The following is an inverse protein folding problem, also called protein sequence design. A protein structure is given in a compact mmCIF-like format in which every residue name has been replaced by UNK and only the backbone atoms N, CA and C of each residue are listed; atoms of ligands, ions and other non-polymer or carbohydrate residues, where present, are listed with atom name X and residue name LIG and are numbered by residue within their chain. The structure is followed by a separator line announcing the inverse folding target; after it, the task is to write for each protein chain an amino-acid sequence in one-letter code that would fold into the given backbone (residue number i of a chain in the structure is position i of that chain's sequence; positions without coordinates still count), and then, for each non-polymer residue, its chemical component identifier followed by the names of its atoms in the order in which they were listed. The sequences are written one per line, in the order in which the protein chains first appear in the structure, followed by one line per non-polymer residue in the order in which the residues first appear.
data_IF_760994084381
#
_entry.id   IF_760994084381
#
_cell.length_a   1.000
_cell.length_b   1.000
_cell.length_c   1.000
_cell.angle_alpha   90.00
_cell.angle_beta   90.00
_cell.angle_gamma   90.00
#
_symmetry.space_group_name_H-M   'P 1'
#
loop_
_entity.id
_entity.type
_entity.pdbx_description
1 polymer ?
#
# COMPACT_ATOMS: atom_id res chain seq x y z
N UNK A 1 13.83 -37.68 85.85
CA UNK A 1 14.56 -36.73 85.50
C UNK A 1 15.48 -37.23 83.88
N UNK A 2 14.68 -36.26 83.44
CA UNK A 2 15.31 -36.42 81.82
C UNK A 2 15.95 -35.13 81.52
N UNK A 3 16.92 -35.37 80.74
CA UNK A 3 18.14 -34.49 80.42
C UNK A 3 18.16 -34.94 79.24
N UNK A 4 17.58 -34.07 77.95
CA UNK A 4 17.98 -34.19 76.34
C UNK A 4 19.06 -33.28 75.96
N UNK A 5 19.67 -33.88 74.92
CA UNK A 5 21.06 -33.34 74.72
C UNK A 5 20.02 -32.43 73.68
N UNK A 6 20.52 -31.19 74.09
CA UNK A 6 20.45 -30.38 72.92
C UNK A 6 20.38 -30.37 71.30
N UNK A 7 19.59 -30.61 70.57
CA UNK A 7 19.82 -30.77 68.78
C UNK A 7 20.05 -29.10 68.12
N UNK A 8 21.71 -29.44 67.97
CA UNK A 8 22.13 -27.82 67.22
C UNK A 8 21.62 -28.31 66.05
N UNK A 9 20.38 -26.89 65.97
CA UNK A 9 19.76 -26.55 64.79
C UNK A 9 20.21 -25.69 63.75
N UNK A 10 21.67 -25.91 63.20
CA UNK A 10 22.50 -25.11 62.19
C UNK A 10 21.25 -24.38 61.24
N UNK A 11 21.03 -23.41 61.28
CA UNK A 11 19.78 -23.32 60.16
C UNK A 11 20.42 -22.98 59.35
N UNK A 12 20.11 -24.18 57.99
CA UNK A 12 20.68 -24.12 56.29
C UNK A 12 20.41 -22.97 55.86
N UNK A 13 21.48 -22.05 55.24
CA UNK A 13 21.35 -21.09 54.92
C UNK A 13 20.60 -21.32 53.69
N UNK A 14 19.49 -20.27 53.35
CA UNK A 14 18.70 -20.35 51.71
C UNK A 14 19.02 -20.38 50.57
N UNK A 15 20.59 -19.61 50.45
CA UNK A 15 21.44 -19.33 49.66
C UNK A 15 22.43 -20.66 49.09
N UNK A 16 22.65 -21.72 50.13
CA UNK A 16 23.01 -22.75 49.79
C UNK A 16 22.77 -23.37 47.90
N UNK A 17 21.13 -23.18 47.63
CA UNK A 17 20.97 -23.92 46.31
C UNK A 17 21.07 -23.24 44.97
N UNK A 18 21.93 -21.92 45.19
CA UNK A 18 22.23 -21.40 43.84
C UNK A 18 23.79 -21.04 43.44
N UNK A 19 23.50 -21.49 42.24
CA UNK A 19 25.13 -21.86 41.78
C UNK A 19 25.97 -21.14 42.51
N UNK A 20 27.01 -21.27 43.19
CA UNK A 20 28.46 -20.57 43.26
C UNK A 20 29.15 -19.82 41.48
N UNK A 21 28.04 -19.15 41.16
CA UNK A 21 28.32 -17.97 40.30
C UNK A 21 29.63 -16.73 40.12
N UNK A 22 30.61 -16.97 40.20
CA UNK A 22 31.71 -15.45 40.37
C UNK A 22 30.59 -14.40 39.86
N UNK A 23 31.44 -13.43 40.42
CA UNK A 23 30.80 -11.72 40.31
C UNK A 23 31.03 -11.81 38.57
N UNK A 24 32.03 -12.68 37.53
CA UNK A 24 32.17 -12.44 36.42
C UNK A 24 31.42 -13.29 35.19
N UNK A 25 30.62 -14.11 35.97
CA UNK A 25 30.01 -15.07 34.98
C UNK A 25 28.46 -14.38 35.71
N UNK A 26 28.04 -13.66 36.85
CA UNK A 26 26.51 -13.16 36.44
C UNK A 26 26.67 -11.67 36.05
N UNK A 27 27.92 -11.33 35.19
CA UNK A 27 27.62 -9.80 34.67
C UNK A 27 27.40 -9.74 33.52
N UNK A 28 27.82 -11.08 32.98
CA UNK A 28 28.06 -11.69 31.63
C UNK A 28 26.44 -12.45 31.46
N UNK A 29 26.00 -13.12 32.26
CA UNK A 29 24.50 -13.62 32.23
C UNK A 29 24.02 -12.74 32.32
N UNK A 30 23.72 -11.26 33.26
CA UNK A 30 22.47 -10.22 33.49
C UNK A 30 22.64 -9.74 31.79
N UNK A 31 23.50 -9.53 31.39
CA UNK A 31 24.07 -8.41 29.94
C UNK A 31 23.78 -9.16 29.02
N UNK A 32 24.15 -10.49 28.63
CA UNK A 32 23.45 -11.13 27.70
C UNK A 32 21.99 -11.29 27.83
N UNK A 33 21.13 -11.72 29.10
CA UNK A 33 19.61 -11.82 29.18
C UNK A 33 19.19 -10.26 28.69
N UNK A 34 19.58 -9.50 28.85
CA UNK A 34 19.32 -8.34 28.94
C UNK A 34 19.22 -7.76 27.69
N UNK A 35 20.22 -8.23 26.86
CA UNK A 35 20.69 -7.83 25.59
C UNK A 35 19.70 -8.39 24.61
N UNK A 36 19.55 -10.20 24.72
CA UNK A 36 17.98 -10.72 24.27
C UNK A 36 16.60 -10.21 24.64
N UNK A 37 16.94 -9.90 26.03
CA UNK A 37 15.53 -9.07 26.58
C UNK A 37 15.02 -7.66 25.58
N UNK A 38 16.20 -6.99 25.16
CA UNK A 38 15.96 -5.27 24.65
C UNK A 38 15.64 -5.95 23.06
N UNK A 39 16.29 -7.11 22.60
CA UNK A 39 16.50 -7.05 20.98
C UNK A 39 15.49 -7.98 20.43
N UNK A 40 14.60 -8.92 21.33
CA UNK A 40 13.08 -9.80 21.45
C UNK A 40 12.22 -8.34 21.64
N UNK A 41 12.07 -7.31 22.45
CA UNK A 41 11.12 -6.59 22.63
C UNK A 41 10.77 -5.55 21.60
N UNK A 42 12.21 -5.12 21.26
CA UNK A 42 12.44 -4.28 19.59
C UNK A 42 11.56 -5.17 18.68
N UNK A 43 12.12 -6.49 18.06
CA UNK A 43 11.46 -7.13 16.96
C UNK A 43 10.08 -7.01 17.64
N UNK A 44 9.53 -7.50 18.64
CA UNK A 44 7.99 -7.57 18.83
C UNK A 44 7.29 -6.31 18.45
N UNK A 45 7.68 -5.32 19.11
CA UNK A 45 7.52 -3.87 18.85
C UNK A 45 7.25 -3.89 16.88
N UNK A 46 8.20 -3.92 16.42
CA UNK A 46 8.33 -3.65 15.40
C UNK A 46 7.13 -4.26 14.20
N UNK A 47 7.26 -5.73 14.63
CA UNK A 47 6.52 -6.64 13.98
C UNK A 47 4.70 -5.98 14.38
N UNK A 48 4.87 -5.78 15.43
CA UNK A 48 3.01 -5.41 15.82
C UNK A 48 2.72 -4.01 15.32
N UNK A 49 4.21 -3.19 15.14
CA UNK A 49 3.73 -1.71 14.31
C UNK A 49 3.77 -1.84 12.83
N UNK A 50 4.76 -2.33 12.57
CA UNK A 50 4.52 -2.61 11.35
C UNK A 50 3.28 -2.78 10.73
N UNK A 51 2.34 -4.36 10.67
CA UNK A 51 1.26 -4.13 10.01
C UNK A 51 0.21 -3.15 10.11
N UNK A 52 0.09 -2.47 11.25
CA UNK A 52 -0.62 -1.73 11.41
C UNK A 52 -0.43 -0.38 10.52
N UNK A 53 0.98 -0.43 10.67
CA UNK A 53 1.46 1.00 9.41
C UNK A 53 1.09 0.54 7.90
N UNK A 54 1.50 -0.64 7.67
CA UNK A 54 1.12 -1.23 6.29
C UNK A 54 -0.10 -0.78 5.91
N UNK A 55 -1.04 -1.47 6.62
CA UNK A 55 -2.79 -1.69 6.31
C UNK A 55 -2.95 -0.34 5.92
N UNK A 56 -2.71 0.62 7.17
CA UNK A 56 -3.34 2.32 7.18
C UNK A 56 -2.45 2.80 5.71
N UNK A 57 -1.47 2.15 5.32
CA UNK A 57 -0.51 2.93 4.12
C UNK A 57 -0.88 2.28 3.09
N UNK A 58 -1.39 0.64 3.02
CA UNK A 58 -2.58 0.53 1.77
C UNK A 58 -3.34 0.65 1.53
N UNK A 59 -4.36 1.06 2.72
CA UNK A 59 -5.88 1.48 2.35
C UNK A 59 -5.90 2.81 1.94
N UNK A 60 -4.67 4.11 2.41
CA UNK A 60 -4.47 5.05 2.21
C UNK A 60 -3.73 5.03 0.23
N UNK A 61 -3.10 4.18 0.40
CA UNK A 61 -2.37 4.08 -1.29
C UNK A 61 -4.02 3.34 -2.51
N UNK A 62 -4.60 2.70 -1.66
CA UNK A 62 -5.06 2.15 -2.86
C UNK A 62 -6.53 3.08 -2.93
N UNK A 63 -6.79 3.98 -2.22
CA UNK A 63 -7.67 5.44 -2.14
C UNK A 63 -7.40 6.23 -2.87
N UNK A 64 -5.88 7.13 -2.69
CA UNK A 64 -5.52 7.89 -3.67
C UNK A 64 -5.69 7.46 -5.19
N UNK A 65 -4.68 6.13 -5.16
CA UNK A 65 -4.59 5.61 -6.72
C UNK A 65 -6.22 5.25 -7.81
N UNK A 66 -6.87 4.79 -6.66
CA UNK A 66 -8.48 4.83 -7.38
C UNK A 66 -9.09 5.70 -8.03
N UNK A 67 -9.17 6.78 -6.95
CA UNK A 67 -9.28 8.05 -6.77
C UNK A 67 -8.66 9.18 -8.66
N UNK A 68 -7.60 8.56 -8.39
CA UNK A 68 -6.16 8.96 -9.50
C UNK A 68 -6.70 8.40 -10.57
N UNK A 69 -6.94 7.01 -10.60
CA UNK A 69 -7.18 6.28 -12.07
C UNK A 69 -8.64 7.06 -12.58
N UNK A 70 -9.55 7.09 -11.72
CA UNK A 70 -11.10 7.82 -11.48
C UNK A 70 -11.05 8.95 -12.36
N UNK A 71 -10.69 9.51 -11.98
CA UNK A 71 -10.14 11.12 -12.27
C UNK A 71 -9.95 11.15 -13.58
N UNK A 72 -8.65 10.58 -13.67
CA UNK A 72 -8.00 10.72 -14.79
C UNK A 72 -8.21 10.22 -16.35
N UNK A 73 -9.48 8.89 -15.97
CA UNK A 73 -9.85 8.53 -17.02
C UNK A 73 -11.07 8.92 -17.41
N UNK A 74 -11.71 9.95 -15.98
CA UNK A 74 -12.97 10.66 -16.83
C UNK A 74 -12.58 11.95 -17.31
N UNK A 75 -11.04 12.65 -17.05
CA UNK A 75 -10.51 13.79 -17.73
C UNK A 75 -10.26 13.22 -19.29
N UNK A 76 -9.95 11.96 -19.57
CA UNK A 76 -9.91 11.92 -20.64
C UNK A 76 -11.29 11.84 -22.01
N UNK A 77 -11.94 11.27 -21.04
CA UNK A 77 -13.54 11.28 -21.72
C UNK A 77 -14.49 12.91 -21.35
N UNK A 78 -13.57 13.82 -20.67
CA UNK A 78 -13.85 14.79 -20.49
C UNK A 78 -13.36 15.60 -21.80
N UNK A 79 -12.32 15.29 -22.00
CA UNK A 79 -11.53 16.14 -23.59
C UNK A 79 -12.65 15.55 -24.83
N UNK A 80 -12.93 14.02 -24.74
CA UNK A 80 -14.04 13.81 -26.61
C UNK A 80 -15.48 14.99 -25.96
N UNK A 81 -15.76 14.76 -24.45
CA UNK A 81 -16.75 16.07 -24.49
C UNK A 81 -16.43 17.48 -24.84
N UNK A 82 -15.33 18.26 -24.91
CA UNK A 82 -15.18 19.78 -24.74
C UNK A 82 -15.18 19.37 -26.49
N UNK A 83 -14.12 18.72 -27.43
CA UNK A 83 -14.36 18.21 -28.96
C UNK A 83 -15.82 18.50 -28.89
N UNK A 84 -16.68 17.59 -28.67
CA UNK A 84 -18.20 17.45 -29.17
C UNK A 84 -19.16 19.02 -28.75
N UNK A 85 -18.52 19.30 -27.75
CA UNK A 85 -19.27 20.63 -27.50
C UNK A 85 -18.52 21.75 -28.46
N UNK A 86 -17.22 22.22 -28.85
CA UNK A 86 -16.63 22.68 -30.07
C UNK A 86 -17.25 22.64 -31.23
N UNK A 87 -17.70 21.49 -31.78
CA UNK A 87 -18.66 21.25 -32.96
C UNK A 87 -19.89 21.53 -32.39
N UNK A 88 -20.64 21.31 -31.73
CA UNK A 88 -21.88 21.62 -31.74
C UNK A 88 -21.71 23.18 -31.95
N UNK A 89 -20.81 24.03 -31.60
CA UNK A 89 -21.11 25.14 -31.77
C UNK A 89 -20.63 25.80 -32.98
N UNK A 90 -20.13 25.00 -33.71
CA UNK A 90 -19.50 25.22 -35.12
C UNK A 90 -20.65 25.05 -36.33
N UNK A 91 -21.02 23.90 -35.72
CA UNK A 91 -22.09 23.25 -37.01
C UNK A 91 -23.57 24.28 -37.94
N UNK A 92 -23.93 25.58 -36.46
CA UNK A 92 -24.82 26.15 -37.62
C UNK A 92 -24.69 27.21 -38.29
N UNK A 93 -23.04 27.41 -38.56
CA UNK A 93 -22.52 28.62 -39.59
C UNK A 93 -21.44 27.78 -40.53
N UNK A 94 -21.31 26.42 -40.15
CA UNK A 94 -21.01 25.56 -41.72
C UNK A 94 -21.34 25.01 -42.09
N UNK A 95 -20.70 25.36 -43.68
CA UNK A 95 -21.28 24.50 -45.17
C UNK A 95 -21.27 22.70 -44.85
N UNK A 96 -21.82 21.85 -45.54
CA UNK A 96 -22.22 20.43 -45.56
C UNK A 96 -20.82 20.37 -45.63
N UNK A 97 -19.83 20.58 -46.57
CA UNK A 97 -18.63 20.30 -47.28
C UNK A 97 -17.53 20.26 -45.60
N UNK A 98 -17.63 21.55 -45.10
CA UNK A 98 -16.51 21.62 -44.31
C UNK A 98 -17.51 21.17 -42.68
N UNK A 99 -18.80 20.52 -42.44
CA UNK A 99 -18.98 19.66 -41.97
C UNK A 99 -18.48 18.58 -42.17
N UNK A 100 -18.75 17.85 -42.98
CA UNK A 100 -18.08 16.64 -43.11
C UNK A 100 -16.44 16.05 -42.67
N UNK A 101 -16.12 17.25 -43.63
CA UNK A 101 -14.62 17.92 -43.36
C UNK A 101 -14.00 17.34 -42.06
N UNK A 102 -14.68 18.46 -40.89
CA UNK A 102 -14.74 18.25 -39.84
C UNK A 102 -14.70 16.94 -39.15
N UNK A 103 -16.23 16.42 -39.45
CA UNK A 103 -16.42 14.68 -38.54
C UNK A 103 -15.38 13.79 -39.19
N UNK A 104 -14.85 13.67 -40.25
CA UNK A 104 -14.16 13.08 -40.53
C UNK A 104 -12.66 12.99 -39.79
N UNK A 105 -12.20 14.25 -39.62
CA UNK A 105 -10.89 15.07 -39.41
C UNK A 105 -11.29 14.46 -37.74
N UNK A 106 -11.94 14.36 -36.94
CA UNK A 106 -12.39 14.22 -35.77
C UNK A 106 -12.38 12.55 -35.47
N UNK A 107 -12.92 11.77 -36.40
CA UNK A 107 -13.20 10.15 -36.48
C UNK A 107 -11.61 9.77 -36.46
N UNK A 108 -10.96 10.88 -37.49
CA UNK A 108 -9.20 10.27 -37.51
C UNK A 108 -9.15 8.73 -38.40
N UNK A 109 -8.22 8.10 -37.35
CA UNK A 109 -8.14 6.77 -38.21
C UNK A 109 -9.22 6.06 -37.65
N UNK A 110 -10.00 6.07 -37.29
CA UNK A 110 -10.99 5.13 -36.64
C UNK A 110 -10.94 4.21 -35.62
N UNK A 111 -9.67 4.31 -34.55
CA UNK A 111 -9.07 3.83 -33.62
C UNK A 111 -9.99 4.36 -32.17
N UNK A 112 -10.13 5.31 -32.10
CA UNK A 112 -10.53 5.87 -30.96
C UNK A 112 -11.83 5.76 -31.20
N UNK A 113 -12.30 7.09 -31.96
CA UNK A 113 -13.91 7.47 -32.28
C UNK A 113 -14.16 6.41 -33.49
N UNK A 114 -15.35 5.79 -33.54
CA UNK A 114 -15.68 4.80 -34.47
C UNK A 114 -16.80 5.58 -35.18
N UNK A 115 -16.96 6.69 -35.12
CA UNK A 115 -18.63 7.69 -35.64
C UNK A 115 -18.44 8.59 -34.82
N UNK A 116 -18.52 9.94 -35.96
CA UNK A 116 -18.98 11.53 -35.27
C UNK A 116 -20.19 11.63 -36.38
N UNK A 117 -21.55 12.17 -36.10
CA UNK A 117 -21.98 12.58 -37.23
C UNK A 117 -23.32 13.30 -36.35
N UNK A 118 -24.29 14.58 -37.22
CA UNK A 118 -24.70 15.46 -36.81
C UNK A 118 -25.96 14.80 -37.57
N UNK A 119 -27.19 14.40 -36.66
CA UNK A 119 -28.81 14.75 -36.38
C UNK A 119 -29.47 15.55 -36.86
N UNK A 120 -30.64 15.83 -37.49
CA UNK A 120 -31.52 17.11 -37.44
C UNK A 120 -32.27 16.82 -36.21
N UNK A 121 -33.77 17.67 -36.00
CA UNK A 121 -34.80 17.46 -34.90
C UNK A 121 -34.90 16.16 -35.54
N UNK A 122 -35.22 15.86 -36.81
CA UNK A 122 -36.38 14.40 -37.02
C UNK A 122 -35.79 12.91 -36.45
N UNK A 123 -34.28 13.37 -36.82
CA UNK A 123 -33.27 12.16 -36.00
C UNK A 123 -33.05 11.69 -37.38
N UNK A 124 -32.88 12.15 -38.20
CA UNK A 124 -32.35 12.15 -39.95
C UNK A 124 -30.70 12.22 -40.02
N UNK A 125 -30.10 11.62 -39.86
CA UNK A 125 -28.83 11.71 -40.33
C UNK A 125 -28.06 12.84 -41.22
N UNK A 126 -27.64 14.12 -41.08
CA UNK A 126 -27.46 14.91 -42.34
C UNK A 126 -25.92 14.78 -42.69
N UNK A 127 -24.86 14.62 -41.85
CA UNK A 127 -23.51 14.05 -42.43
C UNK A 127 -22.75 13.70 -40.92
N UNK A 128 -21.75 13.37 -41.15
CA UNK A 128 -21.41 11.80 -40.68
C UNK A 128 -20.47 11.37 -41.48
N UNK A 129 -18.99 11.14 -40.48
CA UNK A 129 -17.94 10.67 -40.33
C UNK A 129 -17.70 9.62 -41.35
N UNK A 130 -16.93 9.51 -42.62
CA UNK A 130 -17.06 8.77 -43.85
C UNK A 130 -18.41 8.30 -44.34
N UNK A 131 -19.41 9.32 -43.94
CA UNK A 131 -20.63 9.66 -44.57
C UNK A 131 -21.49 8.49 -44.34
N UNK A 132 -20.96 7.45 -42.78
CA UNK A 132 -21.52 7.12 -42.50
C UNK A 132 -22.97 7.22 -41.67
N UNK A 133 -23.73 6.19 -41.73
CA UNK A 133 -25.34 6.40 -41.62
C UNK A 133 -25.97 7.86 -42.46
N UNK A 134 -25.29 8.25 -43.29
CA UNK A 134 -26.65 9.64 -43.58
C UNK A 134 -27.85 8.93 -44.18
N UNK A 135 -28.56 9.95 -44.15
CA UNK A 135 -29.83 9.76 -44.60
C UNK A 135 -30.65 8.30 -43.60
N UNK A 136 -30.04 7.75 -42.74
CA UNK A 136 -30.79 6.91 -42.04
C UNK A 136 -31.12 7.60 -40.59
N UNK A 137 -32.29 6.98 -40.02
CA UNK A 137 -32.70 7.49 -38.92
C UNK A 137 -32.18 6.73 -37.21
N UNK A 138 -32.02 7.42 -36.46
CA UNK A 138 -31.79 7.56 -35.43
C UNK A 138 -32.76 8.20 -33.99
N UNK A 139 -33.76 8.47 -34.62
CA UNK A 139 -34.78 9.15 -33.93
C UNK A 139 -34.40 7.98 -32.53
N UNK A 140 -34.97 6.86 -32.66
CA UNK A 140 -35.16 5.79 -31.40
C UNK A 140 -34.53 6.03 -30.77
N UNK A 141 -32.75 6.19 -30.63
CA UNK A 141 -31.53 6.20 -30.14
C UNK A 141 -31.24 7.16 -28.80
N UNK A 142 -30.98 6.22 -27.70
CA UNK A 142 -30.86 7.36 -26.80
C UNK A 142 -30.10 7.87 -26.67
N UNK A 143 -29.10 8.11 -27.26
CA UNK A 143 -28.26 8.78 -27.05
C UNK A 143 -28.89 10.44 -28.23
N UNK A 144 -29.67 10.27 -29.00
CA UNK A 144 -30.23 11.28 -29.91
C UNK A 144 -31.51 11.80 -28.72
N UNK A 145 -32.50 10.92 -28.66
CA UNK A 145 -33.46 11.54 -27.31
C UNK A 145 -33.03 12.28 -26.04
N UNK A 146 -31.66 11.90 -25.76
CA UNK A 146 -31.45 12.40 -24.44
C UNK A 146 -30.25 13.37 -25.05
N UNK A 147 -29.86 13.50 -25.68
CA UNK A 147 -28.85 14.71 -26.37
C UNK A 147 -29.74 15.82 -26.86
N UNK A 148 -30.88 15.87 -27.47
CA UNK A 148 -31.99 16.90 -27.72
C UNK A 148 -32.27 17.45 -26.01
N UNK A 149 -31.94 17.36 -25.13
CA UNK A 149 -32.61 18.04 -23.89
C UNK A 149 -31.35 18.51 -23.04
N UNK A 150 -30.20 18.48 -23.60
CA UNK A 150 -29.10 18.77 -22.77
C UNK A 150 -27.96 18.44 -22.94
N UNK A 151 -27.88 17.09 -23.03
CA UNK A 151 -26.51 16.60 -23.47
C UNK A 151 -26.33 15.11 -22.78
N UNK A 152 -25.60 14.05 -23.57
CA UNK A 152 -26.14 13.03 -23.11
C UNK A 152 -24.57 12.36 -22.74
N UNK A 153 -24.03 11.04 -22.00
CA UNK A 153 -22.91 10.14 -21.43
C UNK A 153 -23.71 8.74 -21.44
N UNK A 154 -23.52 8.31 -22.33
CA UNK A 154 -24.38 6.23 -22.42
C UNK A 154 -23.14 5.44 -22.08
N UNK A 155 -23.93 4.58 -21.04
CA UNK A 155 -23.18 3.23 -20.78
C UNK A 155 -22.53 2.34 -22.02
N UNK A 156 -22.04 1.70 -22.05
CA UNK A 156 -21.49 0.37 -23.12
C UNK A 156 -22.40 0.04 -23.76
N UNK A 157 -22.75 -0.38 -25.10
CA UNK A 157 -23.40 -0.95 -25.30
C UNK A 157 -23.21 -1.65 -26.94
N UNK A 158 -23.97 -2.61 -27.67
CA UNK A 158 -23.38 -3.16 -28.85
C UNK A 158 -24.29 -2.23 -30.03
N UNK A 159 -23.10 -2.39 -31.66
CA UNK A 159 -23.28 -0.99 -31.92
C UNK A 159 -24.19 -1.77 -33.14
N UNK A 160 -25.38 -1.75 -33.30
CA UNK A 160 -25.91 -2.84 -34.08
C UNK A 160 -26.34 -2.32 -35.52
N UNK A 161 -26.28 -1.16 -35.52
CA UNK A 161 -26.60 -0.35 -37.04
C UNK A 161 -25.22 -0.36 -37.64
N UNK A 162 -23.93 0.58 -36.55
CA UNK A 162 -22.61 0.63 -37.63
C UNK A 162 -22.01 -1.04 -37.61
N UNK A 163 -22.50 -1.80 -36.49
CA UNK A 163 -21.97 -3.02 -37.21
C UNK A 163 -22.36 -3.62 -38.75
N UNK A 164 -23.44 -3.42 -39.20
CA UNK A 164 -24.00 -3.51 -40.49
C UNK A 164 -23.33 -2.94 -41.66
N UNK A 165 -22.48 -1.85 -41.39
CA UNK A 165 -21.78 -0.89 -42.20
C UNK A 165 -20.42 -1.06 -42.14
N UNK A 166 -19.64 -1.93 -40.93
CA UNK A 166 -18.31 -2.15 -41.08
C UNK A 166 -18.11 -3.64 -41.23
N UNK A 167 -17.79 -4.45 -42.31
CA UNK A 167 -18.36 -6.03 -42.07
C UNK A 167 -17.00 -6.18 -41.80
N UNK A 168 -15.73 -5.23 -41.65
CA UNK A 168 -14.02 -5.81 -41.64
C UNK A 168 -13.71 -5.90 -40.06
N UNK A 169 -14.71 -5.20 -39.02
CA UNK A 169 -14.21 -5.10 -37.71
C UNK A 169 -14.85 -6.51 -37.25
N UNK A 170 -15.36 -7.37 -37.38
CA UNK A 170 -16.13 -8.80 -36.81
C UNK A 170 -15.09 -9.42 -36.33
N UNK A 171 -13.65 -9.46 -36.87
CA UNK A 171 -12.75 -10.54 -36.31
C UNK A 171 -12.43 -10.49 -35.06
N UNK A 172 -12.87 -9.32 -33.65
CA UNK A 172 -12.53 -9.22 -32.62
C UNK A 172 -13.69 -9.51 -31.89
N UNK A 173 -14.43 -9.66 -31.99
CA UNK A 173 -16.23 -9.46 -31.76
C UNK A 173 -17.32 -8.66 -32.01
N UNK A 174 -18.20 -8.41 -31.57
CA UNK A 174 -19.11 -7.38 -31.29
C UNK A 174 -18.59 -6.42 -30.88
N UNK A 175 -18.66 -5.20 -31.54
CA UNK A 175 -18.37 -3.56 -31.63
C UNK A 175 -19.17 -3.12 -30.49
N UNK A 176 -18.69 -2.74 -29.56
CA UNK A 176 -19.17 -2.23 -28.16
C UNK A 176 -18.63 -0.82 -28.02
N UNK A 177 -19.62 -0.12 -28.09
CA UNK A 177 -19.43 1.94 -27.92
C UNK A 177 -19.88 2.25 -26.61
N UNK A 178 -19.56 3.75 -26.64
CA UNK A 178 -19.42 4.62 -25.77
C UNK A 178 -20.01 5.49 -26.55
N UNK A 179 -21.22 6.20 -26.06
CA UNK A 179 -22.01 7.20 -26.90
C UNK A 179 -22.23 8.70 -26.04
N UNK A 180 -21.54 9.99 -26.65
CA UNK A 180 -21.66 10.65 -26.54
C UNK A 180 -22.83 11.93 -26.93
N UNK A 181 -23.24 12.52 -26.43
CA UNK A 181 -24.03 13.53 -27.47
C UNK A 181 -24.47 14.60 -26.97
N UNK A 182 -24.64 16.00 -28.29
CA UNK A 182 -25.03 17.43 -27.36
C UNK A 182 -26.04 17.94 -28.19
N UNK A 183 -27.06 18.97 -27.71
CA UNK A 183 -27.68 19.30 -29.04
C UNK A 183 -26.62 20.61 -29.33
N UNK A 184 -27.17 20.31 -30.48
CA UNK A 184 -26.46 21.75 -31.74
C UNK A 184 -27.72 23.05 -31.50
N UNK A 185 -27.19 24.13 -31.50
CA UNK A 185 -28.05 25.24 -31.55
C UNK A 185 -27.76 26.28 -32.54
N UNK A 186 -28.74 26.95 -32.83
CA UNK A 186 -28.68 28.12 -33.68
C UNK A 186 -28.36 29.39 -33.22
N UNK A 187 -27.69 30.98 -34.04
CA UNK A 187 -27.68 31.58 -33.02
C UNK A 187 -28.97 32.15 -32.18
N UNK A 188 -30.26 31.65 -32.63
CA UNK A 188 -31.73 31.93 -31.85
C UNK A 188 -31.39 31.30 -30.23
N UNK A 189 -30.86 30.12 -30.25
CA UNK A 189 -30.55 29.25 -29.45
C UNK A 189 -31.80 27.98 -29.30
N UNK A 190 -32.12 28.20 -30.28
CA UNK A 190 -33.38 26.85 -30.68
C UNK A 190 -32.75 25.74 -31.36
N UNK A 191 -32.50 24.71 -31.00
CA UNK A 191 -31.95 23.10 -30.92
C UNK A 191 -32.88 22.94 -32.62
N UNK A 192 -31.43 22.57 -33.21
CA UNK A 192 -31.80 22.33 -34.65
C UNK A 192 -31.12 20.73 -34.77
N UNK A 193 -30.73 20.25 -34.15
CA UNK A 193 -30.12 18.73 -34.32
C UNK A 193 -29.47 18.32 -33.50
N UNK A 194 -28.55 17.18 -32.74
CA UNK A 194 -27.97 16.63 -32.57
C UNK A 194 -26.54 16.03 -32.82
N UNK A 195 -25.29 16.29 -32.32
CA UNK A 195 -24.14 16.01 -32.63
C UNK A 195 -23.85 14.58 -31.48
N UNK A 196 -23.60 13.37 -32.31
CA UNK A 196 -22.96 12.43 -31.49
C UNK A 196 -21.88 11.82 -31.87
N UNK A 197 -21.14 11.20 -30.78
CA UNK A 197 -19.68 10.69 -31.04
C UNK A 197 -20.01 9.36 -30.12
N UNK A 198 -19.40 8.53 -31.22
CA UNK A 198 -19.28 7.02 -30.92
C UNK A 198 -18.15 6.22 -30.20
N UNK A 199 -17.45 6.55 -29.48
CA UNK A 199 -16.28 6.08 -28.43
C UNK A 199 -15.87 4.47 -28.98
N UNK A 200 -15.21 3.97 -29.68
CA UNK A 200 -14.35 2.36 -29.66
C UNK A 200 -14.60 2.30 -27.85
N UNK A 201 -15.02 0.93 -27.76
CA UNK A 201 -14.85 0.53 -26.14
C UNK A 201 -13.59 -0.34 -25.80
N UNK A 202 -12.99 -0.73 -26.52
CA UNK A 202 -12.00 -1.72 -26.79
C UNK A 202 -10.44 -0.09 -26.31
N UNK A 203 -11.11 0.77 -27.30
CA UNK A 203 -9.83 1.72 -27.08
C UNK A 203 -10.29 2.26 -25.30
N UNK A 204 -11.12 2.64 -24.68
CA UNK A 204 -11.49 3.38 -23.51
C UNK A 204 -11.02 2.17 -22.52
N UNK A 205 -11.05 0.54 -22.81
CA UNK A 205 -10.35 -0.73 -21.87
C UNK A 205 -9.06 -0.23 -21.87
N UNK A 206 -8.31 0.10 -22.83
CA UNK A 206 -7.22 -0.16 -23.31
C UNK A 206 -6.57 0.71 -22.31
N UNK A 207 -6.85 2.07 -22.49
CA UNK A 207 -6.57 3.68 -21.80
C UNK A 207 -7.09 3.48 -20.50
N UNK A 208 -7.89 2.65 -19.82
CA UNK A 208 -8.28 2.43 -18.49
C UNK A 208 -6.65 1.28 -17.92
N UNK A 209 -6.98 0.37 -18.66
CA UNK A 209 -5.60 -0.40 -18.41
C UNK A 209 -4.51 -0.16 -18.17
N UNK A 210 -4.01 1.07 -19.15
CA UNK A 210 -2.73 1.81 -18.98
C UNK A 210 -2.40 2.75 -17.97
N UNK A 211 -3.77 3.10 -17.58
CA UNK A 211 -3.74 4.60 -16.28
C UNK A 211 -3.48 3.14 -15.43
N UNK A 212 -4.15 2.11 -15.31
CA UNK A 212 -4.01 1.26 -13.96
C UNK A 212 -2.74 0.68 -13.82
N UNK A 213 -1.71 0.30 -15.04
CA UNK A 213 -0.87 -0.18 -14.55
C UNK A 213 0.46 1.19 -14.47
N UNK A 214 0.25 2.31 -14.73
CA UNK A 214 1.25 3.40 -14.50
C UNK A 214 1.08 3.45 -13.04
N UNK A 215 -0.40 3.59 -12.22
CA UNK A 215 -0.73 3.78 -10.97
C UNK A 215 -0.44 2.48 -10.07
N UNK A 216 0.14 1.21 -10.60
CA UNK A 216 0.30 -0.06 -9.85
C UNK A 216 -0.47 -0.47 -9.32
N UNK A 217 -1.91 -0.48 -9.86
CA UNK A 217 -3.23 -0.47 -8.94
C UNK A 217 -3.95 -1.22 -10.44
N UNK A 218 -4.76 -2.53 -9.32
CA UNK A 218 -5.91 -3.14 -10.35
C UNK A 218 -6.97 -2.78 -10.27
N UNK A 219 -7.46 -2.46 -11.51
CA UNK A 219 -8.63 -1.61 -11.58
C UNK A 219 -9.99 -1.99 -12.54
N UNK A 220 -11.77 -2.16 -11.95
CA UNK A 220 -12.51 -2.75 -12.33
C UNK A 220 -13.24 -1.43 -12.63
N UNK A 221 -13.79 -1.21 -13.65
CA UNK A 221 -15.18 -0.21 -13.68
C UNK A 221 -16.86 -1.25 -14.23
N UNK A 222 -17.32 -0.60 -13.44
CA UNK A 222 -19.04 -1.17 -13.46
C UNK A 222 -19.85 0.07 -13.48
N UNK A 223 -20.84 -0.97 -14.15
CA UNK A 223 -22.04 -0.25 -14.81
C UNK A 223 -23.19 0.24 -13.90
N UNK A 224 -23.96 1.06 -14.01
CA UNK A 224 -25.05 1.15 -13.57
C UNK A 224 -25.91 -0.14 -13.47
N UNK A 225 -25.76 -0.90 -14.18
CA UNK A 225 -26.56 -2.35 -13.97
C UNK A 225 -25.54 -2.84 -12.49
N UNK A 226 -24.49 -2.77 -12.38
CA UNK A 226 -23.80 -3.32 -11.60
C UNK A 226 -22.78 -4.36 -11.87
N UNK A 227 -22.63 -4.77 -13.04
CA UNK A 227 -21.74 -5.23 -14.28
C UNK A 227 -20.62 -5.05 -14.38
N UNK A 228 -19.21 -5.89 -13.98
CA UNK A 228 -18.45 -5.47 -14.49
C UNK A 228 -17.61 -4.96 -16.44
N UNK A 229 -17.93 -3.86 -16.53
CA UNK A 229 -17.39 -3.82 -17.76
C UNK A 229 -15.98 -3.46 -18.06
N UNK A 230 -14.94 -3.32 -17.33
CA UNK A 230 -13.34 -3.62 -17.59
C UNK A 230 -12.86 -3.82 -16.83
N UNK A 231 -12.24 -4.70 -16.70
CA UNK A 231 -10.92 -5.06 -15.51
C UNK A 231 -9.37 -5.12 -15.75
N UNK A 232 -8.65 -4.44 -15.78
CA UNK A 232 -7.47 -4.34 -15.74
C UNK A 232 -6.59 -5.67 -15.82
N UNK A 233 -6.59 -6.71 -15.06
CA UNK A 233 -6.15 -8.02 -14.67
C UNK A 233 -6.82 -9.04 -15.48
N UNK A 234 -7.61 -8.81 -16.17
CA UNK A 234 -8.59 -9.46 -16.92
C UNK A 234 -9.30 -10.56 -16.29
N UNK A 235 -9.45 -10.35 -14.83
CA UNK A 235 -10.73 -10.89 -14.29
C UNK A 235 -12.09 -10.39 -14.12
N UNK A 236 -12.80 -11.13 -14.35
CA UNK A 236 -14.32 -10.81 -14.26
C UNK A 236 -15.19 -11.48 -12.99
N UNK A 237 -14.54 -10.88 -11.90
CA UNK A 237 -15.57 -11.33 -10.73
C UNK A 237 -17.08 -11.05 -10.98
N UNK A 238 -17.74 -11.45 -10.58
CA UNK A 238 -19.55 -11.30 -10.28
C UNK A 238 -19.26 -10.05 -9.08
N UNK A 239 -20.42 -9.51 -9.26
CA UNK A 239 -20.67 -8.11 -8.24
C UNK A 239 -20.77 -8.72 -7.14
N UNK A 240 -21.06 -10.09 -6.75
CA UNK A 240 -22.03 -10.66 -5.49
C UNK A 240 -20.96 -11.25 -5.03
N UNK A 241 -19.76 -11.74 -5.67
CA UNK A 241 -18.62 -12.31 -4.86
C UNK A 241 -18.05 -11.27 -4.19
N UNK A 242 -17.74 -9.65 -5.01
CA UNK A 242 -17.01 -8.28 -4.24
C UNK A 242 -17.21 -7.84 -3.04
N UNK A 243 -16.98 -8.15 -1.44
CA UNK A 243 -17.41 -7.48 -0.57
C UNK A 243 -17.39 -5.87 -0.32
N UNK A 244 -16.88 -5.26 -1.05
CA UNK A 244 -16.59 -4.03 -1.09
C UNK A 244 -18.05 -3.43 -1.94
N UNK A 245 -18.48 -4.22 -2.83
CA UNK A 245 -19.52 -3.88 -3.77
C UNK A 245 -21.13 -3.93 -2.95
N UNK A 246 -21.21 -4.96 -1.90
CA UNK A 246 -22.27 -5.26 -0.82
C UNK A 246 -22.08 -4.58 0.31
N UNK A 247 -20.66 -4.30 0.72
CA UNK A 247 -20.84 -3.16 1.75
C UNK A 247 -21.10 -1.98 1.29
N UNK A 248 -20.87 -0.83 -0.03
CA UNK A 248 -21.21 0.06 -0.39
C UNK A 248 -22.50 0.25 -0.54
N UNK A 249 -23.70 -0.78 -0.83
CA UNK A 249 -24.48 -1.15 -0.79
C UNK A 249 -25.68 -0.13 0.39
N UNK A 250 -24.97 -0.73 1.50
CA UNK A 250 -24.90 -0.41 3.19
C UNK A 250 -24.99 0.94 3.61
N UNK A 251 -23.54 1.76 3.05
CA UNK A 251 -22.93 3.18 3.20
C UNK A 251 -21.87 3.05 3.82
N UNK A 252 -21.31 1.69 4.49
CA UNK A 252 -20.50 1.41 5.76
C UNK A 252 -18.94 0.98 5.44
N UNK A 253 -18.84 0.86 4.15
CA UNK A 253 -17.66 0.83 3.63
C UNK A 253 -16.90 0.69 2.36
N UNK A 254 -16.10 1.93 2.17
CA UNK A 254 -15.86 2.47 0.91
C UNK A 254 -14.40 1.78 0.37
N UNK A 255 -13.46 1.49 1.49
CA UNK A 255 -12.73 0.76 1.46
C UNK A 255 -11.94 -0.16 2.57
N UNK A 256 -11.15 -1.09 2.20
CA UNK A 256 -10.87 -2.38 3.20
C UNK A 256 -10.13 -3.21 2.89
N UNK A 257 -9.55 -4.13 3.53
CA UNK A 257 -8.62 -5.52 3.27
C UNK A 257 -10.39 -6.76 3.00
N UNK A 258 -10.27 -7.09 2.42
CA UNK A 258 -10.63 -8.13 1.77
C UNK A 258 -10.46 -9.02 0.85
N UNK A 259 -10.81 -10.64 1.43
CA UNK A 259 -10.43 -11.73 0.43
C UNK A 259 -10.84 -11.64 -0.87
N UNK A 260 -10.76 -11.57 -1.76
CA UNK A 260 -11.09 -11.55 -3.58
C UNK A 260 -11.21 -13.24 -3.98
N UNK A 261 -12.39 -13.54 -4.86
CA UNK A 261 -12.14 -14.57 -5.42
C UNK A 261 -11.13 -15.71 -6.04
N UNK A 262 -10.13 -15.38 -5.85
CA UNK A 262 -8.74 -15.70 -6.67
C UNK A 262 -8.32 -16.30 -5.53
N UNK A 263 -9.29 -16.18 -3.68
CA UNK A 263 -8.50 -16.58 -2.78
C UNK A 263 -7.18 -15.58 -1.81
N UNK A 264 -6.77 -14.83 -2.64
CA UNK A 264 -5.83 -13.78 -2.28
C UNK A 264 -6.59 -12.57 -1.68
N UNK A 265 -6.10 -12.35 -0.38
CA UNK A 265 -6.25 -10.62 -0.32
C UNK A 265 -5.63 -9.59 -0.38
N UNK A 266 -6.74 -8.49 -0.98
CA UNK A 266 -6.55 -7.29 -1.25
C UNK A 266 -6.91 -5.80 -0.49
N UNK A 267 -6.23 -5.31 -0.79
CA UNK A 267 -6.78 -4.19 -0.21
C UNK A 267 -7.80 -3.11 -1.17
N UNK A 268 -9.15 -2.98 -1.11
CA UNK A 268 -9.82 -2.76 -2.08
C UNK A 268 -10.53 -1.23 -2.02
N UNK A 269 -10.77 -0.23 -2.68
CA UNK A 269 -10.99 1.08 -2.71
C UNK A 269 -12.26 1.26 -3.75
N UNK A 270 -13.48 1.71 -3.20
CA UNK A 270 -14.84 2.28 -4.27
C UNK A 270 -14.65 3.45 -4.08
N UNK A 271 -14.71 3.91 -5.99
CA UNK A 271 -15.25 5.29 -6.17
C UNK A 271 -16.20 5.61 -6.48
N UNK A 272 -17.01 6.28 -5.69
CA UNK A 272 -18.51 6.07 -6.29
C UNK A 272 -19.18 6.33 -7.57
N UNK A 273 -18.48 7.48 -8.14
CA UNK A 273 -18.48 8.39 -9.73
C UNK A 273 -17.37 8.06 -10.26
N UNK A 274 -17.40 8.28 -11.36
CA UNK A 274 -16.51 8.55 -12.76
C UNK A 274 -17.21 10.08 -13.26
N UNK A 275 -16.17 10.75 -12.98
CA UNK A 275 -16.71 12.26 -13.94
C UNK A 275 -15.98 13.05 -13.37
N UNK A 276 -15.78 13.94 -14.49
CA UNK A 276 -14.86 15.38 -14.10
C UNK A 276 -15.71 16.74 -14.69
N UNK A 277 -15.29 17.49 -14.62
CA UNK A 277 -15.91 18.96 -14.89
C UNK A 277 -17.33 18.59 -14.99
N UNK A 278 -18.04 19.59 -16.51
CA UNK A 278 -19.41 19.34 -16.64
C UNK A 278 -20.18 17.96 -17.52
N UNK A 279 -18.86 16.80 -17.56
CA UNK A 279 -19.38 15.86 -18.49
C UNK A 279 -20.37 15.09 -17.63
N UNK A 280 -21.43 14.47 -18.78
CA UNK A 280 -22.71 14.22 -18.21
C UNK A 280 -22.14 12.57 -17.35
N UNK A 281 -23.07 12.25 -16.07
CA UNK A 281 -22.35 11.06 -15.66
C UNK A 281 -23.13 9.83 -16.49
N UNK A 282 -22.17 8.61 -16.55
CA UNK A 282 -22.07 7.86 -17.09
C UNK A 282 -23.15 6.48 -16.02
N UNK A 283 -22.92 6.94 -14.26
CA UNK A 283 -23.11 6.04 -13.55
C UNK A 283 -22.34 5.49 -13.20
N UNK A 284 -21.36 5.57 -13.56
CA UNK A 284 -20.47 4.14 -13.40
C UNK A 284 -19.35 4.30 -12.18
N UNK A 285 -18.97 3.49 -11.39
CA UNK A 285 -18.47 2.88 -10.28
C UNK A 285 -17.27 2.85 -10.81
N UNK A 286 -16.30 2.47 -10.08
CA UNK A 286 -14.79 1.70 -9.62
C UNK A 286 -14.33 1.69 -8.56
N UNK A 287 -13.68 0.33 -8.66
CA UNK A 287 -13.21 -0.42 -7.76
C UNK A 287 -11.81 -0.62 -7.91
N UNK A 288 -10.99 0.27 -7.06
CA UNK A 288 -9.11 -0.26 -7.69
C UNK A 288 -8.68 -0.94 -6.38
N UNK A 289 -7.93 -1.77 -6.43
CA UNK A 289 -7.44 -2.68 -5.54
C UNK A 289 -5.58 -3.09 -5.53
N UNK A 290 -5.13 -3.38 -4.61
CA UNK A 290 -3.36 -3.81 -4.47
C UNK A 290 -3.75 -4.94 -3.53
N UNK A 291 -2.46 -5.86 -3.73
CA UNK A 291 -2.18 -6.84 -3.21
C UNK A 291 -1.70 -6.80 -2.04
N UNK A 292 -2.39 -7.56 -0.85
CA UNK A 292 -1.93 -7.18 0.87
C UNK A 292 -0.11 -7.12 0.63
N UNK A 293 0.61 -8.12 0.06
CA UNK A 293 1.86 -8.41 -0.08
C UNK A 293 2.78 -7.54 -0.74
N UNK A 294 1.75 -6.15 -1.82
CA UNK A 294 3.19 -5.49 -2.02
C UNK A 294 3.73 -4.34 -1.36
N UNK A 295 3.56 -4.02 -0.10
CA UNK A 295 4.53 -3.61 0.81
C UNK A 295 5.45 -4.87 1.33
N UNK A 296 5.04 -6.02 1.55
CA UNK A 296 5.96 -7.22 2.33
C UNK A 296 7.38 -7.26 2.19
N UNK A 297 7.59 -7.52 0.71
CA UNK A 297 9.37 -7.20 0.12
C UNK A 297 10.35 -6.38 1.02
N UNK A 298 9.85 -4.46 0.65
CA UNK A 298 10.37 -3.74 1.50
C UNK A 298 11.07 -3.73 3.18
N UNK A 299 9.75 -4.54 3.67
CA UNK A 299 9.73 -4.52 5.53
C UNK A 299 10.81 -6.06 5.20
N UNK A 300 10.96 -6.92 4.79
CA UNK A 300 11.98 -7.81 4.82
C UNK A 300 13.23 -7.28 4.91
N UNK A 301 13.49 -6.51 4.44
CA UNK A 301 15.12 -5.75 4.01
C UNK A 301 15.00 -4.86 5.70
N UNK A 302 13.77 -4.27 5.72
CA UNK A 302 14.26 -3.54 7.45
C UNK A 302 14.32 -4.60 8.36
N UNK A 303 13.37 -5.96 8.65
CA UNK A 303 13.63 -6.77 9.53
C UNK A 303 15.17 -7.29 9.51
N UNK A 304 15.62 -7.43 8.01
CA UNK A 304 17.17 -7.79 8.28
C UNK A 304 18.13 -6.96 8.74
N UNK A 305 17.99 -5.49 8.51
CA UNK A 305 18.39 -4.41 8.86
C UNK A 305 18.29 -4.24 9.88
N UNK A 306 17.14 -4.47 11.19
CA UNK A 306 16.95 -4.32 12.28
C UNK A 306 18.11 -5.98 13.16
N UNK A 307 17.80 -6.59 12.23
CA UNK A 307 18.50 -7.57 12.90
C UNK A 307 19.76 -7.69 13.17
N UNK A 308 20.65 -6.98 11.81
CA UNK A 308 22.02 -6.69 12.16
C UNK A 308 22.44 -5.31 12.78
N UNK A 309 21.70 -4.21 13.09
CA UNK A 309 21.96 -3.57 14.16
C UNK A 309 21.45 -3.95 15.65
N UNK A 310 20.59 -4.89 15.52
CA UNK A 310 20.74 -5.68 17.07
C UNK A 310 21.80 -6.21 17.35
N UNK A 311 22.22 -7.02 16.73
CA UNK A 311 23.65 -8.17 16.36
C UNK A 311 24.84 -6.71 16.59
N UNK A 312 25.05 -5.70 16.11
CA UNK A 312 25.90 -4.72 16.35
C UNK A 312 26.14 -4.40 17.42
N UNK A 313 24.68 -3.97 18.13
CA UNK A 313 24.88 -3.34 19.35
C UNK A 313 24.86 -4.26 20.76
N UNK A 314 24.24 -5.44 20.16
CA UNK A 314 25.01 -6.88 21.06
C UNK A 314 26.17 -6.99 21.35
N UNK A 315 27.00 -7.22 20.32
CA UNK A 315 28.35 -7.18 19.77
C UNK A 315 29.32 -5.83 20.89
N UNK A 316 28.42 -4.65 20.68
CA UNK A 316 29.19 -3.41 21.45
C UNK A 316 29.05 -3.58 22.37
N UNK A 317 27.92 -3.97 23.16
CA UNK A 317 27.69 -4.01 24.59
C UNK A 317 28.52 -5.35 25.36
N UNK A 318 28.49 -6.53 24.80
CA UNK A 318 29.83 -7.63 24.83
C UNK A 318 31.10 -7.25 25.09
N UNK A 319 31.53 -6.69 24.08
CA UNK A 319 32.95 -5.57 24.04
C UNK A 319 33.17 -5.15 25.62
N UNK A 320 31.92 -4.05 25.80
CA UNK A 320 32.09 -3.19 26.83
C UNK A 320 31.86 -3.91 28.21
N UNK A 321 31.60 -5.02 27.67
CA UNK A 321 31.10 -5.65 29.50
C UNK A 321 32.02 -6.74 29.69
N UNK A 322 32.62 -7.25 28.58
CA UNK A 322 34.32 -7.82 28.75
C UNK A 322 35.41 -6.86 29.05
N UNK A 323 35.58 -5.46 28.60
CA UNK A 323 36.42 -4.81 29.06
C UNK A 323 36.38 -4.54 31.09
N UNK A 324 34.76 -4.12 30.85
CA UNK A 324 34.19 -3.63 32.09
C UNK A 324 34.59 -5.03 33.21
N UNK A 325 34.13 -6.49 32.77
CA UNK A 325 34.50 -7.78 33.83
C UNK A 325 36.37 -7.79 34.00
N UNK A 326 37.30 -7.62 32.58
CA UNK A 326 38.48 -7.39 32.92
C UNK A 326 39.26 -6.13 33.60
N UNK A 327 38.73 -5.07 33.69
CA UNK A 327 39.21 -3.86 34.13
C UNK A 327 38.96 -3.79 35.70
N UNK A 328 37.34 -4.11 35.86
CA UNK A 328 36.52 -3.90 37.27
C UNK A 328 36.60 -5.28 37.91
N UNK A 329 36.09 -6.36 37.34
CA UNK A 329 35.77 -7.35 38.35
C UNK A 329 36.52 -8.14 38.46
N UNK A 330 37.70 -8.60 37.38
CA UNK A 330 38.70 -9.76 38.06
C UNK A 330 39.45 -9.24 38.98
N UNK A 331 40.09 -8.25 38.87
CA UNK A 331 40.99 -7.39 40.04
C UNK A 331 40.40 -7.31 41.26
N UNK A 332 39.13 -7.36 41.38
CA UNK A 332 38.00 -7.92 43.02
C UNK A 332 38.12 -8.42 43.44
N UNK A 333 37.99 -9.68 42.23
CA UNK A 333 37.80 -11.01 42.84
C UNK A 333 39.22 -11.54 43.11
N UNK A 334 40.07 -11.58 42.51
CA UNK A 334 41.80 -11.73 42.59
C UNK A 334 42.45 -11.13 44.05
N UNK A 335 41.78 -10.10 44.57
CA UNK A 335 41.97 -9.45 45.92
C UNK A 335 41.25 -10.27 47.23
N UNK A 336 39.78 -10.89 46.56
CA UNK A 336 39.26 -11.39 47.64
C UNK A 336 39.90 -12.95 47.97
N UNK A 337 40.24 -13.67 46.87
CA UNK A 337 40.97 -14.55 46.66
C UNK A 337 42.35 -14.26 47.63
N UNK A 338 43.02 -13.54 46.84
CA UNK A 338 44.20 -13.36 47.95
C UNK A 338 44.17 -13.39 49.14
N UNK A 339 42.82 -11.98 49.74
CA UNK A 339 42.67 -12.08 51.29
C UNK A 339 42.56 -12.95 52.04
N UNK A 340 41.48 -14.17 51.45
CA UNK A 340 41.42 -15.93 51.72
C UNK A 340 42.47 -16.16 52.08
N UNK A 341 43.59 -16.48 51.22
CA UNK A 341 44.95 -16.77 51.23
C UNK A 341 45.68 -16.72 52.09
N UNK A 342 45.75 -15.44 52.19
CA UNK A 342 46.55 -14.90 53.62
C UNK A 342 45.83 -14.55 55.16
N UNK A 343 44.64 -14.71 55.01
CA UNK A 343 43.84 -15.57 56.06
C UNK A 343 44.37 -16.69 56.21
N UNK A 344 44.04 -17.27 55.54
CA UNK A 344 44.47 -19.00 55.62
C UNK A 344 45.93 -19.08 56.14
N UNK A 345 46.72 -18.26 56.06
CA UNK A 345 48.28 -18.06 56.83
C UNK A 345 49.59 -18.10 55.73
N UNK A 346 49.01 -18.31 54.46
CA UNK A 346 49.90 -18.09 53.62
C UNK A 346 50.46 -16.78 53.12
N UNK A 347 51.74 -16.93 53.15
CA UNK A 347 53.32 -15.72 53.20
C UNK A 347 53.08 -15.28 51.65
N UNK A 348 51.86 -14.74 50.72
CA UNK A 348 52.20 -14.58 49.81
C UNK A 348 51.66 -12.30 49.78
N UNK A 349 52.90 -11.39 48.96
CA UNK A 349 52.59 -10.60 48.74
C UNK A 349 51.62 -10.12 47.66
N UNK A 350 50.64 -9.03 47.85
CA UNK A 350 49.90 -8.51 47.01
C UNK A 350 50.30 -7.56 45.52
N UNK A 351 50.23 -8.32 44.48
CA UNK A 351 50.54 -7.58 42.84
C UNK A 351 50.26 -6.46 42.87
N UNK A 352 50.79 -5.31 42.63
CA UNK A 352 50.40 -4.03 42.74
C UNK A 352 49.10 -4.12 41.27
N UNK A 353 47.74 -3.81 41.64
CA UNK A 353 46.99 -3.89 40.77
C UNK A 353 46.80 -2.26 40.52
N UNK A 354 47.32 -1.99 39.35
CA UNK A 354 47.03 -0.34 38.79
C UNK A 354 46.08 0.15 38.13
N UNK A 355 45.01 -1.21 38.06
CA UNK A 355 43.60 -0.67 37.09
C UNK A 355 42.31 0.08 37.45
N UNK A 356 42.37 0.23 38.94
CA UNK A 356 41.81 1.44 39.32
C UNK A 356 42.24 1.82 40.95
N UNK A 357 41.88 3.30 41.19
CA UNK A 357 42.69 3.43 42.66
C UNK A 357 41.90 3.03 43.95
N UNK A 358 40.77 2.25 43.84
CA UNK A 358 40.35 1.52 44.54
C UNK A 358 40.96 0.25 44.96
N UNK A 359 41.25 -0.51 43.69
CA UNK A 359 41.87 -2.17 43.65
C UNK A 359 43.17 -1.59 44.22
N UNK A 360 43.99 -0.50 44.07
CA UNK A 360 45.46 -0.05 44.44
C UNK A 360 45.28 0.26 45.86
N UNK A 361 44.59 1.31 46.48
CA UNK A 361 44.09 1.13 47.34
C UNK A 361 44.11 -0.44 48.75
N UNK A 362 42.99 -0.98 47.35
CA UNK A 362 42.94 -2.40 48.78
C UNK A 362 44.63 -3.25 49.00
N UNK A 363 44.95 -3.39 47.52
CA UNK A 363 46.41 -4.47 47.86
C UNK A 363 47.52 -3.80 48.40
N UNK A 364 47.36 -2.18 48.36
CA UNK A 364 48.31 -1.33 49.12
C UNK A 364 47.92 -1.50 51.34
N UNK A 365 46.86 -1.75 51.07
CA UNK A 365 46.36 -1.98 52.50
C UNK A 365 46.66 -3.66 53.00
N UNK A 366 46.37 -4.33 51.92
CA UNK A 366 46.79 -5.79 52.35
C UNK A 366 48.24 -6.49 52.17
N UNK A 367 49.24 -4.92 51.61
CA UNK A 367 50.35 -5.01 51.84
C UNK A 367 51.23 -5.22 53.10
N UNK A 368 50.47 -3.91 53.07
CA UNK A 368 50.51 -3.45 54.79
C UNK A 368 50.43 -4.38 55.94
N UNK A 369 49.40 -5.33 55.82
CA UNK A 369 48.58 -5.94 57.04
C UNK A 369 49.86 -7.16 56.85
N UNK A 370 49.85 -7.54 55.54
CA UNK A 370 50.62 -9.20 55.46
C UNK A 370 52.20 -8.65 56.26
N UNK A 371 52.93 -7.30 55.80
CA UNK A 371 53.81 -6.92 56.28
C UNK A 371 54.34 -6.47 57.81
N UNK A 372 53.16 -6.52 58.36
CA UNK A 372 53.27 -6.05 60.25
C UNK A 372 53.17 -7.72 60.44
N UNK A 373 52.42 -8.64 59.85
CA UNK A 373 52.08 -10.13 60.63
C UNK A 373 53.33 -10.67 60.34
N UNK A 374 54.38 -10.50 59.24
CA UNK A 374 55.27 -11.18 59.00
C UNK A 374 56.48 -10.72 60.05
N UNK A 375 56.42 -9.33 60.33
CA UNK A 375 57.12 -9.03 61.03
C UNK A 375 57.07 -9.78 62.76
N UNK A 376 55.75 -9.26 63.38
CA UNK A 376 54.97 -10.12 64.52
C UNK A 376 55.50 -11.49 64.44
N UNK A 377 55.82 -12.09 63.58
CA UNK A 377 56.33 -13.67 63.74
C UNK A 377 58.01 -13.80 63.75
N UNK A 378 58.69 -12.43 63.64
CA UNK A 378 60.02 -12.69 63.83
C UNK A 378 60.70 -11.88 65.18
N UNK A 379 60.04 -11.44 65.66
CA UNK A 379 60.20 -11.04 67.14
C UNK A 379 59.43 -12.22 67.88
#
# INVERSE_FOLDING_TARGET
MTETPAKDRRRADPRSVLPRLSLAGATYGFVLVTAIAVLAGVLLLFVTRSDRVLDTALDSAVRLRSEAAAETYARLLHSDWLDLEQVAEDIPTMSDEAMRGLLDGLQGDGRRLSWVGFADTEGTVIAASDRTLEGESVAERPWFRNGLRGGFAGDVHEALLLARRMPGRSADGPLRLLDLARPVRNEDGDVIGVVGMHIDFGWAERALADTARTLDLDVYLINPNGEVIVASDGGRPSPEELEILRTARSGAVTAGRETWPDGQDYFSSLVNGVGYGDLPSFGWRMVGRLPADSFRSGLSDLRGTILIAGLGLAAIVAIFTAIFTLVFVRPIGALGDLSERIADGETVYPPEYGGTREAARISGALARLQDRRVRDRRT
#
